data_IF_881735836196
#
_entry.id   IF_881735836196
#
_cell.length_a   1.000
_cell.length_b   1.000
_cell.length_c   1.000
_cell.angle_alpha   90.00
_cell.angle_beta   90.00
_cell.angle_gamma   90.00
#
_symmetry.space_group_name_H-M   'P 1'
#
loop_
_entity.id
_entity.type
_entity.pdbx_description
1 polymer ?
#
# COMPACT_ATOMS: atom_id res chain seq x y z
N UNK A 1 -21.78 -17.36 3.98
CA UNK A 1 -21.22 -17.15 5.35
C UNK A 1 -20.96 -18.55 5.40
N UNK A 2 -19.94 -18.81 6.31
CA UNK A 2 -19.12 -19.79 7.38
C UNK A 2 -19.38 -19.52 8.80
N UNK A 3 -20.38 -19.81 9.13
CA UNK A 3 -20.32 -19.70 10.83
C UNK A 3 -19.46 -20.62 11.48
N UNK A 4 -18.56 -20.32 12.44
CA UNK A 4 -17.51 -20.68 13.23
C UNK A 4 -18.03 -19.70 14.50
N UNK A 5 -18.98 -20.69 15.28
CA UNK A 5 -19.44 -20.51 16.72
C UNK A 5 -20.17 -18.82 17.35
N UNK A 6 -21.03 -18.89 15.96
CA UNK A 6 -22.02 -17.82 16.38
C UNK A 6 -21.54 -16.60 16.19
N UNK A 7 -20.39 -16.07 16.09
CA UNK A 7 -19.84 -14.44 15.50
C UNK A 7 -19.74 -15.26 13.73
N UNK A 8 -20.19 -13.99 13.42
CA UNK A 8 -19.80 -13.63 12.33
C UNK A 8 -18.53 -13.29 11.77
N UNK A 9 -17.72 -13.81 11.30
CA UNK A 9 -16.89 -13.24 10.71
C UNK A 9 -16.45 -12.38 9.53
N UNK A 10 -16.56 -11.28 9.84
CA UNK A 10 -16.23 -9.90 8.93
C UNK A 10 -15.42 -10.54 7.44
N UNK A 11 -16.18 -10.20 6.36
CA UNK A 11 -15.43 -10.64 5.29
C UNK A 11 -14.58 -9.55 5.24
N UNK A 12 -15.04 -8.17 5.45
CA UNK A 12 -14.11 -7.46 4.93
C UNK A 12 -12.84 -7.49 5.97
N UNK A 13 -12.76 -8.10 6.88
CA UNK A 13 -11.12 -8.45 8.00
C UNK A 13 -10.80 -9.26 6.67
N UNK A 14 -11.01 -10.34 6.37
CA UNK A 14 -10.41 -11.31 5.93
C UNK A 14 -10.02 -11.20 4.55
N UNK A 15 -10.63 -10.44 3.96
CA UNK A 15 -9.92 -9.66 2.54
C UNK A 15 -9.12 -8.66 2.69
N UNK A 16 -9.20 -7.27 3.85
CA UNK A 16 -8.03 -6.38 3.78
C UNK A 16 -7.23 -7.50 4.72
N UNK A 17 -7.27 -8.30 5.11
CA UNK A 17 -5.85 -9.08 5.75
C UNK A 17 -5.22 -9.60 4.79
N UNK A 18 -6.10 -10.58 3.78
CA UNK A 18 -5.12 -10.58 2.63
C UNK A 18 -4.64 -9.93 1.67
N UNK A 19 -5.27 -8.58 1.61
CA UNK A 19 -4.37 -7.34 0.96
C UNK A 19 -3.61 -6.86 1.16
N UNK A 20 -3.83 -6.54 2.50
CA UNK A 20 -2.52 -6.41 3.77
C UNK A 20 -1.41 -7.58 3.25
N UNK A 21 -1.48 -8.42 3.76
CA UNK A 21 -0.73 -9.25 3.48
C UNK A 21 -0.21 -9.44 2.29
N UNK A 22 -0.41 -9.23 1.19
CA UNK A 22 -0.07 -8.99 -0.32
C UNK A 22 0.48 -7.83 -0.77
N UNK A 23 0.15 -7.06 0.12
CA UNK A 23 0.79 -5.13 -0.23
C UNK A 23 2.16 -5.13 0.52
N UNK A 24 2.31 -5.90 2.06
CA UNK A 24 3.49 -6.39 2.64
C UNK A 24 4.51 -6.96 2.18
N UNK A 25 4.17 -7.91 1.31
CA UNK A 25 5.06 -8.80 0.96
C UNK A 25 5.69 -8.31 -0.17
N UNK A 26 5.13 -7.12 -1.25
CA UNK A 26 5.16 -6.37 -2.82
C UNK A 26 6.39 -5.65 -1.92
N UNK A 27 6.00 -4.69 -0.80
CA UNK A 27 6.78 -3.69 0.01
C UNK A 27 8.15 -4.59 0.55
N UNK A 28 7.73 -5.16 1.05
CA UNK A 28 9.30 -5.42 1.93
C UNK A 28 10.32 -6.23 0.59
N UNK A 29 9.39 -7.39 -0.20
CA UNK A 29 10.27 -7.68 -1.47
C UNK A 29 10.12 -7.33 -2.48
N UNK A 30 9.54 -6.42 -3.09
CA UNK A 30 9.45 -6.10 -4.56
C UNK A 30 10.28 -4.92 -3.81
N UNK A 31 9.64 -3.98 -3.91
CA UNK A 31 9.76 -2.62 -3.45
C UNK A 31 11.25 -2.35 -2.98
N UNK A 32 11.78 -2.88 -2.19
CA UNK A 32 13.34 -3.17 -1.54
C UNK A 32 14.34 -3.43 -1.96
N UNK A 33 13.87 -4.79 -3.21
CA UNK A 33 14.66 -4.91 -3.95
C UNK A 33 15.03 -4.35 -4.94
N UNK A 34 14.10 -3.73 -6.29
CA UNK A 34 14.34 -2.76 -7.16
C UNK A 34 14.50 -1.27 -6.47
N UNK A 35 14.15 -0.48 -5.64
CA UNK A 35 13.95 0.78 -5.13
C UNK A 35 12.80 1.24 -5.39
N UNK A 36 12.36 2.33 -4.94
CA UNK A 36 11.05 3.48 -5.29
C UNK A 36 11.71 4.40 -6.38
N UNK A 37 10.91 4.41 -7.61
CA UNK A 37 11.53 5.99 -8.50
C UNK A 37 10.47 7.06 -7.59
N UNK A 38 11.06 8.32 -7.73
CA UNK A 38 10.71 9.92 -6.81
C UNK A 38 8.90 9.59 -7.46
N UNK A 39 8.12 9.06 -8.55
CA UNK A 39 6.74 9.06 -8.60
C UNK A 39 6.12 8.48 -7.75
N UNK A 40 6.52 7.32 -7.81
CA UNK A 40 5.94 6.09 -6.76
C UNK A 40 5.48 6.33 -5.06
N UNK A 41 7.04 6.97 -5.10
CA UNK A 41 6.95 7.54 -2.96
C UNK A 41 6.19 8.67 -3.53
N UNK A 42 5.32 9.35 -4.13
CA UNK A 42 4.22 10.43 -3.87
C UNK A 42 3.30 9.79 -4.44
N UNK A 43 2.93 8.37 -5.29
CA UNK A 43 1.69 7.83 -5.46
C UNK A 43 0.67 7.10 -4.92
N UNK A 44 1.95 6.26 -4.20
CA UNK A 44 1.63 5.41 -2.96
C UNK A 44 1.03 6.16 -1.95
N UNK A 45 1.35 6.87 -1.40
CA UNK A 45 0.65 8.21 -0.29
C UNK A 45 -0.83 8.48 -0.47
N UNK A 46 -0.92 9.07 -2.09
CA UNK A 46 -2.01 9.54 -2.53
C UNK A 46 -3.28 8.23 -2.40
N UNK A 47 -3.03 6.79 -2.89
CA UNK A 47 -3.20 6.05 -3.45
C UNK A 47 -4.33 5.28 -1.86
N UNK A 48 -2.88 5.01 -0.87
CA UNK A 48 -3.39 4.87 0.66
C UNK A 48 -4.04 5.86 1.33
N UNK A 49 -3.75 7.40 0.84
CA UNK A 49 -4.98 8.44 1.59
C UNK A 49 -6.11 8.08 0.81
N UNK A 50 -6.60 7.43 -0.69
CA UNK A 50 -7.80 7.68 -0.81
C UNK A 50 -8.66 6.33 0.06
N UNK A 51 -8.06 5.04 0.00
CA UNK A 51 -8.56 4.24 0.78
C UNK A 51 -9.24 4.94 2.57
N UNK A 52 -8.19 5.36 3.12
CA UNK A 52 -8.72 5.62 4.27
C UNK A 52 -9.55 6.55 4.11
N UNK A 53 -9.95 7.59 3.34
CA UNK A 53 -10.54 8.57 2.92
C UNK A 53 -12.22 7.57 3.02
N UNK A 54 -12.37 6.53 1.93
CA UNK A 54 -13.49 5.79 2.35
C UNK A 54 -13.90 4.97 3.48
N UNK A 55 -12.86 4.37 3.79
CA UNK A 55 -13.48 3.63 5.19
C UNK A 55 -13.38 4.61 6.11
N UNK A 56 -13.00 5.85 6.47
CA UNK A 56 -13.68 7.01 7.28
C UNK A 56 -14.64 7.42 6.75
N UNK A 57 -14.84 7.33 5.65
CA UNK A 57 -16.50 7.89 5.02
C UNK A 57 -17.62 7.29 5.71
N UNK A 58 -17.34 5.72 5.45
CA UNK A 58 -18.34 4.60 6.25
C UNK A 58 -18.24 4.60 7.58
N UNK A 59 -17.02 5.19 8.15
CA UNK A 59 -17.09 4.87 9.76
C UNK A 59 -18.10 5.95 10.50
N UNK A 60 -17.79 7.73 9.55
CA UNK A 60 -18.38 8.68 10.41
C UNK A 60 -19.67 9.26 9.59
N UNK A 61 -19.99 8.58 8.69
CA UNK A 61 -21.47 8.72 7.56
C UNK A 61 -22.81 7.83 7.79
N UNK A 62 -23.88 8.31 7.68
CA UNK A 62 -24.88 7.38 7.86
C UNK A 62 -25.22 6.73 6.24
N UNK A 63 -25.83 5.80 6.59
CA UNK A 63 -26.65 5.42 4.55
C UNK A 63 -27.81 5.88 4.69
N UNK A 64 -27.26 6.23 3.40
CA UNK A 64 -28.67 7.25 2.94
C UNK A 64 -28.28 7.20 0.89
N UNK A 65 -29.36 6.89 0.35
CA UNK A 65 -29.04 7.37 -1.58
C UNK A 65 -28.09 8.13 -1.52
N UNK A 66 -28.09 9.14 -1.33
CA UNK A 66 -26.62 10.19 -1.09
C UNK A 66 -25.50 9.49 -0.83
N UNK A 67 -25.52 9.42 0.25
CA UNK A 67 -24.47 9.18 0.92
C UNK A 67 -23.91 7.87 0.52
N UNK A 68 -24.56 6.65 -0.27
CA UNK A 68 -24.23 5.55 -1.03
C UNK A 68 -23.52 6.04 -2.33
N UNK A 69 -24.07 6.73 -3.08
CA UNK A 69 -23.67 7.51 -3.99
C UNK A 69 -22.18 7.87 -3.98
N UNK A 70 -22.31 8.95 -3.41
CA UNK A 70 -20.29 9.16 -2.90
C UNK A 70 -20.18 8.77 -2.72
N UNK A 71 -20.04 7.41 -2.24
CA UNK A 71 -19.15 6.43 -1.49
C UNK A 71 -18.53 5.22 -2.55
N UNK A 72 -19.66 5.09 -3.51
CA UNK A 72 -19.35 4.43 -5.11
C UNK A 72 -18.46 5.46 -6.09
N UNK A 73 -18.64 7.00 -5.79
CA UNK A 73 -17.80 7.72 -6.69
C UNK A 73 -15.96 7.64 -5.99
N UNK A 74 -16.20 7.87 -4.58
CA UNK A 74 -15.00 7.79 -3.62
C UNK A 74 -14.63 6.41 -4.19
N UNK A 75 -14.84 5.44 -3.92
CA UNK A 75 -14.31 4.26 -4.44
C UNK A 75 -13.39 3.84 -5.82
N UNK A 76 -14.54 4.51 -6.89
CA UNK A 76 -13.90 4.24 -8.23
C UNK A 76 -13.26 4.99 -8.01
N UNK A 77 -12.73 6.50 -7.76
CA UNK A 77 -11.68 7.45 -7.87
C UNK A 77 -10.41 6.44 -7.20
N UNK A 78 -11.09 5.95 -5.85
CA UNK A 78 -9.48 5.23 -5.45
C UNK A 78 -8.93 4.27 -6.28
N UNK A 79 -10.07 3.21 -7.12
CA UNK A 79 -9.43 2.28 -7.94
C UNK A 79 -9.23 2.82 -8.91
N UNK A 80 -9.45 3.82 -9.41
CA UNK A 80 -8.54 4.45 -10.43
C UNK A 80 -7.54 4.83 -10.36
N UNK A 81 -7.16 5.44 -9.04
CA UNK A 81 -5.95 5.85 -8.46
C UNK A 81 -5.00 4.67 -8.50
N UNK A 82 -5.29 3.59 -7.48
CA UNK A 82 -4.51 2.26 -7.60
C UNK A 82 -3.77 1.81 -9.58
N UNK A 83 -5.30 1.87 -10.22
CA UNK A 83 -5.21 1.42 -11.34
C UNK A 83 -4.55 1.94 -12.25
N UNK A 84 -3.69 3.48 -12.32
CA UNK A 84 -2.96 4.14 -13.37
C UNK A 84 -1.39 3.83 -13.25
N UNK A 85 -1.02 3.01 -11.72
CA UNK A 85 0.17 2.73 -11.59
C UNK A 85 0.88 1.65 -12.85
N UNK A 86 -0.44 0.44 -13.23
CA UNK A 86 -0.02 -0.21 -14.15
C UNK A 86 0.57 0.33 -15.50
N UNK A 87 0.29 1.52 -15.71
CA UNK A 87 1.37 2.23 -16.66
C UNK A 87 2.85 2.09 -16.93
N UNK A 88 2.81 2.25 -15.82
CA UNK A 88 4.52 2.07 -14.87
C UNK A 88 4.76 1.01 -14.76
N UNK A 89 4.72 0.08 -14.14
CA UNK A 89 4.38 -1.46 -13.57
C UNK A 89 5.13 -1.86 -15.06
N UNK A 90 4.63 -2.08 -15.42
CA UNK A 90 4.84 -2.83 -16.95
C UNK A 90 6.72 -2.54 -17.66
N UNK A 91 6.74 -1.34 -17.37
CA UNK A 91 8.58 -0.86 -17.46
C UNK A 91 9.40 -1.37 -16.63
N UNK A 92 8.98 -1.41 -14.99
CA UNK A 92 9.91 -1.79 -13.91
C UNK A 92 10.09 -3.20 -13.51
N UNK A 93 8.57 -3.46 -13.46
CA UNK A 93 8.29 -4.63 -12.73
C UNK A 93 8.53 -5.97 -13.18
N UNK A 94 8.95 -6.99 -12.37
CA UNK A 94 9.14 -8.21 -13.15
C UNK A 94 7.83 -9.49 -12.84
N UNK A 95 7.76 -10.58 -14.06
CA UNK A 95 6.54 -11.11 -14.08
C UNK A 95 5.91 -11.16 -12.91
N UNK A 96 6.31 -11.38 -11.93
CA UNK A 96 6.05 -12.23 -10.52
C UNK A 96 5.88 -11.04 -9.96
N UNK A 97 6.08 -9.27 -10.22
CA UNK A 97 5.77 -8.96 -9.62
C UNK A 97 4.43 -8.01 -9.83
N UNK A 98 4.79 -7.97 -11.23
CA UNK A 98 3.03 -8.11 -12.19
C UNK A 98 1.91 -9.06 -11.61
N UNK A 99 2.39 -9.89 -11.51
CA UNK A 99 1.26 -11.24 -10.60
C UNK A 99 0.87 -10.85 -9.41
N UNK A 100 1.34 -10.26 -8.71
CA UNK A 100 1.01 -9.73 -7.53
C UNK A 100 0.20 -8.52 -7.35
N UNK A 101 0.76 -7.45 -8.58
CA UNK A 101 0.20 -6.28 -8.45
C UNK A 101 -1.61 -6.64 -9.53
N UNK A 102 -1.86 -7.73 -10.39
CA UNK A 102 -2.82 -8.05 -10.66
C UNK A 102 -3.67 -8.54 -9.72
N UNK A 103 -3.25 -9.63 -8.30
CA UNK A 103 -4.08 -9.69 -7.36
C UNK A 103 -4.23 -8.86 -6.74
N UNK A 104 -3.24 -7.55 -6.44
CA UNK A 104 -3.82 -6.72 -5.42
C UNK A 104 -4.96 -5.93 -6.28
N UNK A 105 -4.51 -5.62 -7.43
CA UNK A 105 -5.86 -5.08 -8.43
C UNK A 105 -7.53 -5.61 -8.42
N UNK A 106 -7.16 -6.80 -8.19
CA UNK A 106 -8.70 -7.68 -7.81
C UNK A 106 -8.97 -7.10 -6.47
N UNK A 107 -8.15 -7.33 -5.51
CA UNK A 107 -8.28 -7.29 -4.44
C UNK A 107 -8.99 -6.25 -3.95
N UNK A 108 -8.26 -5.13 -4.39
CA UNK A 108 -8.63 -3.39 -4.21
C UNK A 108 -10.29 -3.31 -4.31
N UNK A 109 -10.90 -3.52 -5.10
CA UNK A 109 -12.43 -3.10 -5.58
C UNK A 109 -13.15 -3.63 -4.89
N UNK A 110 -12.67 -5.07 -4.67
CA UNK A 110 -13.40 -6.37 -3.79
C UNK A 110 -13.09 -5.81 -2.38
N UNK A 111 -12.46 -5.52 -1.98
CA UNK A 111 -12.14 -5.05 0.03
C UNK A 111 -13.23 -3.59 -0.02
N UNK A 112 -13.46 -2.91 -1.39
CA UNK A 112 -14.31 -1.76 -0.92
C UNK A 112 -15.71 -1.90 -1.22
N UNK A 113 -15.72 -2.79 -2.08
CA UNK A 113 -17.62 -3.69 -2.50
C UNK A 113 -18.11 -4.23 -1.30
N UNK A 114 -17.28 -5.00 -0.44
CA UNK A 114 -17.65 -6.02 0.88
C UNK A 114 -18.06 -4.49 2.20
N UNK A 115 -16.50 -3.86 1.98
CA UNK A 115 -16.87 -2.43 3.29
C UNK A 115 -18.04 -1.73 2.79
N UNK A 116 -18.74 -1.38 1.61
CA UNK A 116 -19.82 -1.01 1.00
C UNK A 116 -21.35 -1.68 1.63
N UNK A 117 -20.95 -3.23 1.70
CA UNK A 117 -21.59 -4.09 1.97
C UNK A 117 -22.48 -4.20 3.50
N UNK A 118 -20.76 -4.51 3.99
CA UNK A 118 -20.66 -4.25 5.75
C UNK A 118 -21.03 -3.09 6.50
N UNK A 119 -21.38 -1.72 5.77
CA UNK A 119 -21.18 -0.42 5.95
C UNK A 119 -21.68 -0.43 7.32
N UNK A 120 -23.50 -1.05 7.90
CA UNK A 120 -23.40 -0.55 9.19
C UNK A 120 -22.87 -1.57 10.40
N UNK A 121 -22.76 -2.51 10.13
CA UNK A 121 -22.03 -3.63 10.81
C UNK A 121 -20.99 -3.55 11.26
N UNK A 122 -20.05 -2.98 10.48
CA UNK A 122 -18.43 -3.38 10.84
C UNK A 122 -17.57 -2.18 11.03
N UNK A 123 -18.28 -0.94 11.42
CA UNK A 123 -18.09 0.33 11.72
C UNK A 123 -16.75 0.22 12.27
N UNK A 124 -16.26 -0.48 13.74
CA UNK A 124 -14.97 -0.62 14.45
C UNK A 124 -14.00 -1.49 13.41
N UNK A 125 -14.31 -2.65 12.33
CA UNK A 125 -13.21 -3.45 11.78
C UNK A 125 -12.96 -2.09 10.25
N UNK A 126 -13.64 -1.30 9.76
CA UNK A 126 -12.93 -0.08 9.13
C UNK A 126 -12.28 0.61 9.89
N UNK A 127 -12.60 1.68 11.31
CA UNK A 127 -11.69 2.29 11.52
C UNK A 127 -10.34 1.45 12.23
N UNK A 128 -10.30 0.15 12.69
CA UNK A 128 -9.10 -0.70 13.05
C UNK A 128 -8.65 -0.88 11.70
N UNK A 129 -9.15 -1.13 10.16
CA UNK A 129 -7.78 -1.38 9.43
C UNK A 129 -7.82 0.20 8.45
N UNK A 130 -8.14 1.16 8.87
CA UNK A 130 -7.70 2.43 8.30
C UNK A 130 -6.51 3.20 9.23
N UNK A 131 -6.65 2.53 10.64
CA UNK A 131 -5.78 2.84 11.76
C UNK A 131 -4.41 1.65 11.08
N UNK A 132 -4.36 0.89 11.11
CA UNK A 132 -3.55 0.15 10.33
C UNK A 132 -2.77 0.21 8.81
N UNK A 133 -3.60 0.64 7.88
CA UNK A 133 -3.57 1.52 6.88
C UNK A 133 -2.46 3.02 6.93
N UNK A 134 -3.03 3.51 7.91
CA UNK A 134 -2.97 4.45 8.47
C UNK A 134 -1.24 4.39 9.09
N UNK A 135 -0.55 3.96 9.70
CA UNK A 135 0.87 3.26 10.30
C UNK A 135 1.78 3.31 9.02
N UNK A 136 0.94 2.42 7.83
CA UNK A 136 1.52 2.19 6.82
C UNK A 136 2.08 2.97 5.85
N UNK A 137 1.11 4.24 5.79
CA UNK A 137 1.12 5.47 4.77
C UNK A 137 2.32 6.40 5.91
N UNK A 138 2.19 6.11 7.27
CA UNK A 138 3.42 6.92 7.79
C UNK A 138 4.79 6.38 7.57
N UNK A 139 4.86 5.08 7.77
CA UNK A 139 6.04 4.00 7.31
C UNK A 139 6.61 4.65 6.05
N UNK A 140 5.39 4.60 4.71
CA UNK A 140 5.53 4.76 3.27
C UNK A 140 6.23 6.30 3.51
N UNK A 141 5.72 7.17 3.83
CA UNK A 141 6.08 8.92 4.07
C UNK A 141 7.48 8.54 4.15
N UNK A 142 7.69 8.37 5.74
CA UNK A 142 8.85 8.21 6.24
C UNK A 142 10.15 7.37 5.52
N UNK A 143 10.08 6.20 5.47
CA UNK A 143 10.96 5.25 5.06
C UNK A 143 11.47 5.53 3.45
N UNK A 144 9.94 5.55 2.48
CA UNK A 144 11.21 6.30 1.09
C UNK A 144 11.12 7.36 0.77
N UNK A 145 10.04 8.42 1.85
CA UNK A 145 10.81 10.01 1.54
C UNK A 145 11.32 10.50 1.93
N UNK A 146 11.95 10.26 2.77
CA UNK A 146 13.44 10.37 3.99
C UNK A 146 14.62 9.49 3.79
N UNK A 147 14.01 8.26 4.28
CA UNK A 147 15.31 7.35 4.42
C UNK A 147 15.52 6.47 3.68
N UNK A 148 15.20 6.07 2.75
CA UNK A 148 15.60 5.30 0.92
C UNK A 148 16.96 5.64 0.68
N UNK A 149 16.76 7.25 0.33
CA UNK A 149 17.42 8.12 -0.54
C UNK A 149 18.48 8.44 0.33
N UNK A 150 18.73 8.30 1.74
CA UNK A 150 20.18 8.72 2.77
C UNK A 150 21.17 7.27 2.69
N UNK A 151 19.95 6.08 2.60
CA UNK A 151 20.88 4.87 2.88
C UNK A 151 21.31 5.18 1.71
N UNK A 152 20.88 4.85 0.45
CA UNK A 152 21.37 4.71 -0.49
C UNK A 152 22.58 5.76 -1.11
N UNK A 153 22.31 7.15 -1.12
CA UNK A 153 23.78 7.79 -0.77
C UNK A 153 24.73 7.09 -0.08
N UNK A 154 24.78 6.94 1.15
CA UNK A 154 25.66 6.69 2.19
C UNK A 154 26.28 5.15 1.42
N UNK A 155 25.63 4.40 0.83
CA UNK A 155 25.88 2.77 0.45
C UNK A 155 26.77 3.48 -0.78
N UNK A 156 26.69 4.06 -1.81
CA UNK A 156 27.17 4.71 -2.82
C UNK A 156 28.43 5.47 -2.19
N UNK A 157 28.46 6.60 -1.58
CA UNK A 157 30.03 6.64 -0.83
C UNK A 157 30.80 5.84 0.07
N UNK A 158 30.17 5.02 0.60
CA UNK A 158 31.03 3.83 1.00
C UNK A 158 31.41 2.95 0.14
N UNK A 159 30.88 2.24 -0.86
CA UNK A 159 31.89 1.83 -2.21
C UNK A 159 33.04 2.71 -2.81
N UNK A 160 32.53 3.76 -3.08
CA UNK A 160 33.61 4.71 -3.62
C UNK A 160 34.93 4.60 -2.51
N UNK A 161 34.52 5.07 -1.21
CA UNK A 161 35.55 5.44 -0.13
C UNK A 161 36.42 3.79 -0.63
N UNK A 162 35.93 2.56 -0.09
CA UNK A 162 36.59 1.14 -0.32
C UNK A 162 37.63 1.22 -1.68
N UNK A 163 36.63 1.08 -3.03
CA UNK A 163 37.62 1.59 -4.04
C UNK A 163 39.03 2.30 -4.33
N UNK A 164 39.08 3.43 -3.45
CA UNK A 164 40.00 4.43 -3.57
C UNK A 164 41.26 4.12 -2.33
N UNK A 165 40.77 3.77 -1.41
CA UNK A 165 41.63 2.72 -0.66
C UNK A 165 42.39 1.77 -1.04
N UNK A 166 41.66 0.71 -1.68
CA UNK A 166 42.41 -0.48 -2.78
C UNK A 166 43.32 0.54 -3.93
N UNK A 167 43.26 1.06 -4.24
CA UNK A 167 43.43 2.15 -5.42
C UNK A 167 44.85 2.94 -4.62
N UNK A 168 45.07 3.17 -3.36
CA UNK A 168 46.14 4.49 -2.99
C UNK A 168 47.60 3.24 -1.98
N UNK A 169 47.11 2.18 -2.26
CA UNK A 169 48.23 1.11 -1.74
C UNK A 169 48.40 0.88 -0.47
N UNK A 170 48.53 0.29 0.60
CA UNK A 170 49.37 0.59 2.02
C UNK A 170 50.02 1.70 1.89
N UNK A 171 49.88 2.77 2.95
CA UNK A 171 50.89 3.38 3.28
C UNK A 171 51.99 3.06 3.12
N UNK A 172 53.28 4.09 2.56
CA UNK A 172 54.83 3.43 3.25
C UNK A 172 55.29 3.76 4.15
N UNK A 173 55.80 2.12 4.64
CA UNK A 173 56.44 1.96 6.12
C UNK A 173 57.50 2.23 6.56
#
# INVERSE_FOLDING_TARGET
>A
MCRIDGEVMSAFLIISAIQGAAILFDEFFFHRKRGLPKWEVISHPIDTISVIACLLFLVFTERTPTTEAIYYVMATLSCISVTKDEWVHRKFCSAEEMWLHAVLFMMHPLALFVAMYEWEDSRPAFLAVSGGIFVFLVYQIVYWGFLAERVRKARVEASYRKVQQENEGPAPT
#
